data_IF_534654289872
#
_entry.id   IF_534654289872
#
_cell.length_a   1.000
_cell.length_b   1.000
_cell.length_c   1.000
_cell.angle_alpha   90.00
_cell.angle_beta   90.00
_cell.angle_gamma   90.00
#
_symmetry.space_group_name_H-M   'P 1'
#
loop_
_entity.id
_entity.type
_entity.pdbx_description
1 polymer ?
#
# COMPACT_ATOMS: atom_id res chain seq x y z
N UNK A 1 13.38 -5.18 -16.27
CA UNK A 1 11.86 -5.24 -15.63
C UNK A 1 11.31 -4.30 -15.25
N UNK A 2 10.21 -4.22 -15.47
CA UNK A 2 9.44 -3.40 -14.97
C UNK A 2 9.18 -2.78 -13.48
N UNK A 3 9.62 -1.32 -13.19
CA UNK A 3 9.73 -1.13 -11.63
C UNK A 3 8.02 -2.00 -10.86
N UNK A 4 7.12 -1.45 -11.27
CA UNK A 4 5.78 -1.92 -10.62
C UNK A 4 5.42 -3.74 -11.06
N UNK A 5 6.01 -4.38 -11.52
CA UNK A 5 6.23 -5.74 -11.64
C UNK A 5 7.18 -5.86 -10.41
N UNK A 6 8.34 -5.68 -10.07
CA UNK A 6 9.14 -6.07 -9.39
C UNK A 6 8.32 -5.36 -7.77
N UNK A 7 7.60 -4.13 -7.56
CA UNK A 7 7.49 -4.23 -6.29
C UNK A 7 5.82 -5.27 -5.78
N UNK A 8 5.35 -5.57 -7.17
CA UNK A 8 3.96 -7.06 -6.72
C UNK A 8 5.06 -8.08 -6.55
N UNK A 9 6.31 -8.07 -7.23
CA UNK A 9 6.56 -9.41 -6.59
C UNK A 9 7.27 -9.32 -4.76
N UNK A 10 8.08 -8.69 -5.23
CA UNK A 10 8.70 -8.57 -3.36
C UNK A 10 7.40 -8.24 -2.47
N UNK A 11 6.26 -7.88 -2.86
CA UNK A 11 5.02 -7.93 -2.21
C UNK A 11 4.25 -9.03 -2.14
N UNK A 12 4.39 -9.95 -3.00
CA UNK A 12 4.06 -11.17 -3.43
C UNK A 12 4.92 -12.16 -2.22
N UNK A 13 5.98 -11.76 -2.09
CA UNK A 13 7.29 -12.63 -1.66
C UNK A 13 7.03 -12.16 0.01
N UNK A 14 6.85 -11.23 0.02
CA UNK A 14 6.42 -10.77 1.65
C UNK A 14 4.99 -11.76 2.11
N UNK A 15 4.35 -11.42 2.05
CA UNK A 15 3.13 -11.48 2.19
C UNK A 15 2.45 -12.95 1.80
N UNK A 16 3.60 -13.89 0.88
CA UNK A 16 3.02 -15.46 0.96
C UNK A 16 2.01 -15.81 0.01
N UNK A 17 1.44 -14.81 -0.97
CA UNK A 17 0.29 -14.62 -2.06
C UNK A 17 0.80 -14.28 -3.40
N UNK A 18 -0.25 -15.44 -4.36
CA UNK A 18 0.33 -14.78 -5.44
C UNK A 18 -1.03 -14.52 -6.35
N UNK A 19 -1.11 -13.53 -7.31
CA UNK A 19 -2.49 -12.76 -7.79
C UNK A 19 -2.37 -13.40 -9.06
N UNK A 20 -1.68 -14.31 -9.67
CA UNK A 20 -1.75 -15.39 -10.89
C UNK A 20 -1.90 -14.06 -11.98
N UNK A 21 -1.12 -12.78 -11.68
CA UNK A 21 -1.37 -11.92 -13.30
C UNK A 21 -0.71 -10.75 -12.65
N UNK A 22 -0.25 -10.09 -14.12
CA UNK A 22 1.11 -9.11 -14.08
C UNK A 22 0.37 -7.64 -13.65
N UNK A 23 1.08 -6.68 -12.87
CA UNK A 23 0.27 -5.62 -12.82
C UNK A 23 0.33 -4.76 -13.73
N UNK A 24 1.30 -4.70 -14.65
CA UNK A 24 1.49 -3.98 -15.70
C UNK A 24 0.38 -4.36 -16.84
N UNK A 25 -0.22 -5.24 -17.21
CA UNK A 25 -1.36 -5.95 -17.56
C UNK A 25 -2.65 -4.96 -17.29
N UNK A 26 -2.47 -4.28 -16.00
CA UNK A 26 -3.90 -3.60 -15.77
C UNK A 26 -3.41 -1.89 -15.80
N UNK A 27 -1.98 -1.82 -16.44
CA UNK A 27 -1.95 0.16 -15.65
C UNK A 27 -2.37 0.84 -16.93
N UNK A 28 -3.16 1.33 -16.77
CA UNK A 28 -4.07 2.24 -17.55
C UNK A 28 -3.11 3.68 -18.11
N UNK A 29 -3.29 4.74 -19.02
CA UNK A 29 -2.93 5.73 -19.31
C UNK A 29 -3.80 6.77 -19.00
N UNK A 30 -3.48 7.90 -18.64
CA UNK A 30 -4.32 8.75 -18.24
C UNK A 30 -5.54 9.84 -19.38
N UNK A 31 -5.77 9.33 -20.22
CA UNK A 31 -6.52 9.15 -21.32
C UNK A 31 -7.71 7.76 -20.76
N UNK A 32 -7.71 7.37 -21.03
CA UNK A 32 -8.26 6.09 -20.16
C UNK A 32 -9.03 6.33 -18.99
N UNK A 33 -8.21 7.11 -17.42
CA UNK A 33 -8.14 7.09 -16.67
C UNK A 33 -9.08 8.17 -16.12
N UNK A 34 -8.76 9.54 -16.93
CA UNK A 34 -10.12 10.40 -17.30
C UNK A 34 -11.28 9.98 -18.07
N UNK A 35 -11.04 9.07 -18.83
CA UNK A 35 -12.54 8.80 -19.06
C UNK A 35 -13.58 8.28 -18.07
N UNK A 36 -12.59 7.23 -17.25
CA UNK A 36 -13.23 6.34 -16.54
C UNK A 36 -13.41 7.21 -14.90
N UNK A 37 -12.79 8.05 -15.05
CA UNK A 37 -12.46 9.26 -13.52
C UNK A 37 -12.33 10.48 -13.61
N UNK A 38 -13.77 10.83 -14.42
CA UNK A 38 -13.13 12.59 -14.60
C UNK A 38 -13.47 13.12 -13.72
N UNK A 39 -13.37 12.99 -12.78
CA UNK A 39 -13.92 13.78 -11.39
C UNK A 39 -12.67 14.42 -10.66
N UNK A 40 -12.13 13.66 -10.56
CA UNK A 40 -10.02 14.03 -10.34
C UNK A 40 -9.18 13.38 -10.80
N UNK A 41 -8.33 13.81 -10.73
CA UNK A 41 -6.58 13.42 -11.69
C UNK A 41 -5.38 13.73 -10.43
N UNK A 42 -5.72 12.32 -9.81
CA UNK A 42 -4.55 12.01 -8.50
C UNK A 42 -3.04 11.10 -9.83
N UNK A 43 -2.25 11.31 -8.98
CA UNK A 43 -0.72 10.49 -9.42
C UNK A 43 -1.04 9.57 -9.28
N UNK A 44 -2.03 8.47 -8.48
CA UNK A 44 -1.67 7.24 -8.66
C UNK A 44 -3.63 6.86 -8.12
N UNK A 45 -3.92 5.53 -9.03
CA UNK A 45 -5.41 5.56 -8.58
C UNK A 45 -6.11 4.04 -8.70
N UNK A 46 -6.04 3.10 -7.74
CA UNK A 46 -6.85 1.85 -8.42
C UNK A 46 -8.33 2.26 -8.53
N UNK A 47 -8.72 1.62 -9.87
CA UNK A 47 -9.88 1.63 -10.28
C UNK A 47 -11.01 0.06 -10.09
N UNK A 48 -12.03 0.18 -9.60
CA UNK A 48 -12.25 -1.03 -9.02
C UNK A 48 -13.96 -1.41 -9.54
N UNK A 49 -14.32 -2.02 -10.48
CA UNK A 49 -15.78 -2.16 -10.93
C UNK A 49 -15.79 -3.51 -11.25
N UNK A 50 -17.05 -3.65 -10.38
CA UNK A 50 -17.84 -5.01 -9.77
C UNK A 50 -19.18 -4.89 -10.87
N UNK A 51 -19.08 -5.92 -11.22
CA UNK A 51 -20.72 -6.56 -12.48
C UNK A 51 -20.39 -7.63 -12.76
N UNK A 52 -22.17 -8.36 -12.40
CA UNK A 52 -22.44 -9.93 -12.60
C UNK A 52 -21.77 -10.35 -11.48
N UNK A 53 -20.82 -10.08 -10.49
CA UNK A 53 -19.91 -11.25 -9.76
C UNK A 53 -18.85 -11.23 -10.80
N UNK A 54 -18.49 -10.81 -11.50
CA UNK A 54 -16.87 -10.15 -12.38
C UNK A 54 -16.39 -8.81 -11.82
N UNK A 55 -15.22 -8.67 -11.36
CA UNK A 55 -13.80 -7.77 -10.95
C UNK A 55 -13.33 -7.55 -11.85
N UNK A 56 -13.44 -6.15 -12.82
CA UNK A 56 -12.54 -5.76 -13.29
C UNK A 56 -11.73 -4.42 -12.76
N UNK A 57 -10.04 -4.50 -13.08
CA UNK A 57 -9.39 -3.45 -12.17
C UNK A 57 -8.76 -3.04 -13.11
N UNK A 58 -8.04 -1.62 -13.24
CA UNK A 58 -7.71 -0.70 -14.01
C UNK A 58 -6.60 0.19 -13.03
N UNK A 59 -5.28 -0.01 -12.96
CA UNK A 59 -4.22 0.67 -12.26
C UNK A 59 -4.11 2.00 -12.91
N UNK A 60 -4.19 3.34 -12.15
CA UNK A 60 -3.31 4.62 -13.06
C UNK A 60 -2.14 4.66 -12.02
N UNK A 61 -0.98 4.88 -12.44
CA UNK A 61 0.41 5.63 -11.91
C UNK A 61 0.21 6.50 -13.00
N UNK A 62 0.58 7.37 -12.54
CA UNK A 62 1.62 8.78 -13.56
C UNK A 62 2.93 8.34 -13.79
N UNK A 63 2.88 8.59 -15.50
CA UNK A 63 4.34 8.19 -16.47
C UNK A 63 5.46 8.40 -15.54
N UNK A 64 5.68 9.74 -14.57
CA UNK A 64 6.77 10.20 -14.29
C UNK A 64 7.07 9.77 -13.05
N UNK A 65 5.99 9.25 -12.83
CA UNK A 65 6.29 8.19 -11.08
C UNK A 65 6.98 7.09 -11.89
N UNK A 66 6.45 6.38 -12.83
CA UNK A 66 7.30 5.11 -13.10
C UNK A 66 8.19 5.26 -13.52
N UNK A 67 8.97 6.46 -14.12
CA UNK A 67 9.55 6.78 -14.92
C UNK A 67 11.10 6.89 -14.09
N UNK A 68 10.71 7.60 -12.95
CA UNK A 68 11.62 7.63 -11.98
C UNK A 68 12.60 6.63 -11.27
N UNK A 69 11.76 5.66 -11.19
CA UNK A 69 11.70 4.23 -10.42
C UNK A 69 13.14 3.34 -11.26
N UNK A 70 13.09 3.78 -12.61
CA UNK A 70 13.71 3.28 -13.13
C UNK A 70 15.43 3.27 -12.71
N UNK A 71 15.86 4.48 -12.30
CA UNK A 71 17.12 4.23 -11.76
C UNK A 71 17.13 3.55 -9.88
N UNK A 72 16.27 2.96 -9.80
CA UNK A 72 16.06 1.83 -8.08
C UNK A 72 15.78 3.51 -7.19
N UNK A 73 15.70 2.63 -6.17
CA UNK A 73 14.87 3.35 -5.02
C UNK A 73 16.41 4.21 -4.01
N UNK A 74 15.80 4.95 -4.01
CA UNK A 74 16.57 5.99 -2.96
C UNK A 74 15.70 7.13 -2.38
N UNK A 75 16.47 8.23 -1.77
CA UNK A 75 15.91 9.30 -0.72
C UNK A 75 15.67 10.49 -1.72
N UNK A 76 16.04 10.23 -2.99
CA UNK A 76 15.79 11.25 -3.63
C UNK A 76 14.28 11.18 -4.75
N UNK A 77 13.74 9.92 -4.76
CA UNK A 77 12.33 9.68 -5.25
C UNK A 77 11.40 8.92 -4.61
N UNK A 78 11.26 8.81 -3.34
CA UNK A 78 11.11 7.95 -2.14
C UNK A 78 9.36 8.97 -2.48
N UNK A 79 9.38 9.67 -2.82
CA UNK A 79 7.98 9.99 -2.72
C UNK A 79 7.22 9.29 -3.96
N UNK A 80 7.74 9.26 -4.98
CA UNK A 80 7.28 8.47 -5.81
C UNK A 80 7.30 7.01 -6.13
N UNK A 81 7.96 6.64 -5.08
CA UNK A 81 8.35 5.50 -4.88
C UNK A 81 7.17 4.70 -4.05
N UNK A 82 6.80 5.76 -3.18
CA UNK A 82 5.63 5.48 -2.23
C UNK A 82 4.38 5.73 -2.75
N UNK A 83 4.05 6.42 -3.71
CA UNK A 83 3.15 6.52 -4.31
C UNK A 83 2.65 4.93 -5.38
N UNK A 84 3.95 4.62 -5.97
CA UNK A 84 4.12 3.36 -6.88
C UNK A 84 3.97 2.16 -5.69
N UNK A 85 4.30 2.02 -4.67
CA UNK A 85 3.47 0.44 -3.51
C UNK A 85 2.58 0.77 -2.92
N UNK A 86 1.78 2.12 -2.82
CA UNK A 86 0.26 2.25 -2.52
C UNK A 86 -0.53 2.01 -3.45
N UNK A 87 -0.13 1.87 -4.93
CA UNK A 87 -1.51 1.38 -6.29
C UNK A 87 -0.63 0.26 -6.08
N UNK A 88 0.09 -0.31 -6.36
CA UNK A 88 0.95 -1.90 -6.29
C UNK A 88 0.07 -2.49 -5.12
N UNK A 89 0.04 -1.94 -4.06
CA UNK A 89 -0.10 -2.35 -2.64
C UNK A 89 -2.10 -2.54 -3.24
N UNK A 90 -2.61 -1.78 -3.35
CA UNK A 90 -3.80 -1.68 -3.35
C UNK A 90 -4.31 -2.81 -4.30
N UNK A 91 -3.93 -2.92 -5.57
CA UNK A 91 -3.88 -3.94 -6.74
C UNK A 91 -4.26 -4.87 -6.18
N UNK A 92 -2.99 -5.57 -5.58
CA UNK A 92 -2.80 -6.88 -4.68
C UNK A 92 -3.59 -7.28 -4.42
N UNK A 93 -3.77 -6.16 -3.26
CA UNK A 93 -4.62 -6.74 -1.92
C UNK A 93 -6.04 -6.80 -2.25
N UNK A 94 -6.91 -6.14 -3.25
CA UNK A 94 -7.83 -6.17 -3.94
C UNK A 94 -8.36 -7.63 -4.66
N UNK A 95 -7.18 -7.82 -5.61
CA UNK A 95 -7.38 -9.20 -5.99
C UNK A 95 -7.07 -10.20 -4.77
N UNK A 96 -6.42 -10.45 -4.11
CA UNK A 96 -6.56 -11.46 -2.72
C UNK A 96 -7.74 -10.83 -1.99
N UNK A 97 -8.54 -10.36 -1.56
CA UNK A 97 -9.65 -10.08 -1.01
C UNK A 97 -10.48 -11.07 -2.03
N UNK A 98 -10.95 -10.93 -3.09
CA UNK A 98 -11.71 -11.13 -4.42
C UNK A 98 -11.21 -12.92 -4.63
N UNK A 99 -10.52 -13.40 -4.42
CA UNK A 99 -9.96 -14.33 -4.31
C UNK A 99 -10.51 -15.11 -3.37
N UNK A 100 -10.68 -14.53 -1.95
CA UNK A 100 -11.02 -15.24 -0.81
C UNK A 100 -12.51 -15.26 -0.96
N UNK A 101 -12.86 -14.21 -1.36
CA UNK A 101 -14.72 -14.19 -1.21
C UNK A 101 -15.09 -13.25 -0.05
N UNK A 102 -14.03 -12.20 0.19
CA UNK A 102 -14.06 -11.24 1.05
C UNK A 102 -13.92 -10.31 0.70
N UNK A 103 -15.08 -9.46 1.41
CA UNK A 103 -15.28 -7.89 0.94
C UNK A 103 -14.42 -6.82 1.40
N UNK A 104 -14.02 -6.20 0.86
CA UNK A 104 -12.68 -5.20 1.86
C UNK A 104 -13.26 -3.48 1.60
N UNK A 105 -13.11 -2.92 2.06
CA UNK A 105 -13.25 -1.66 2.49
C UNK A 105 -12.08 -0.37 2.29
N UNK A 106 -12.54 1.10 1.69
CA UNK A 106 -11.22 1.59 1.12
C UNK A 106 -10.23 2.05 2.51
N UNK A 107 -11.10 2.05 3.74
CA UNK A 107 -9.92 2.27 5.10
C UNK A 107 -9.38 0.94 5.18
N UNK A 108 -9.91 -0.33 5.19
CA UNK A 108 -8.33 -1.67 4.87
C UNK A 108 -7.51 -1.34 3.72
N UNK A 109 -7.81 -0.84 2.54
CA UNK A 109 -6.89 -0.87 1.49
C UNK A 109 -6.12 0.07 1.98
N UNK A 110 -6.44 1.44 2.31
CA UNK A 110 -5.43 2.50 2.80
C UNK A 110 -4.60 2.01 3.66
N UNK A 111 -5.14 1.82 4.85
CA UNK A 111 -4.63 1.29 6.06
C UNK A 111 -2.93 0.14 5.84
N UNK A 112 -3.75 -1.07 4.59
CA UNK A 112 -2.48 -2.11 4.36
C UNK A 112 -1.50 -1.12 3.68
N UNK A 113 -1.66 -0.10 2.99
CA UNK A 113 -0.88 0.29 2.29
C UNK A 113 0.04 0.88 2.60
N UNK A 114 -0.28 2.03 3.33
CA UNK A 114 0.27 2.44 4.67
C UNK A 114 1.07 1.47 5.48
N UNK A 115 0.87 0.47 5.50
CA UNK A 115 1.61 -0.44 6.36
C UNK A 115 2.90 -1.07 5.27
N UNK A 116 2.51 -1.49 4.15
CA UNK A 116 3.49 -1.81 2.78
C UNK A 116 4.46 -0.64 2.65
N UNK A 117 4.12 0.51 2.60
CA UNK A 117 5.06 1.46 2.70
C UNK A 117 6.33 1.45 3.47
N UNK A 118 6.03 1.28 4.95
CA UNK A 118 6.81 1.61 6.40
C UNK A 118 7.50 -0.04 5.90
N UNK A 119 7.18 -1.39 5.92
CA UNK A 119 7.63 -2.31 5.45
C UNK A 119 9.11 -2.45 4.75
N UNK A 120 8.08 -1.71 3.46
CA UNK A 120 8.89 -1.97 1.64
C UNK A 120 10.31 -1.68 2.08
N UNK A 121 10.08 0.09 2.52
CA UNK A 121 11.56 1.12 3.10
C UNK A 121 12.13 0.21 4.26
N UNK A 122 11.33 -0.10 5.34
CA UNK A 122 12.23 -0.87 6.10
C UNK A 122 13.22 -2.27 5.70
N UNK A 123 12.59 -2.57 4.98
CA UNK A 123 12.98 -4.25 4.20
C UNK A 123 13.95 -3.12 3.15
N UNK A 124 14.45 -2.67 2.69
CA UNK A 124 15.03 -1.82 1.74
C UNK A 124 16.18 -1.23 2.54
N UNK A 125 16.57 -0.84 3.82
CA UNK A 125 16.93 -0.19 4.49
C UNK A 125 17.38 1.12 4.14
N UNK A 126 16.19 1.88 3.48
CA UNK A 126 16.18 3.47 2.71
C UNK A 126 16.19 4.05 4.12
N UNK A 127 15.94 4.29 5.40
CA UNK A 127 16.40 5.15 6.58
C UNK A 127 16.31 3.87 7.74
N UNK A 128 16.92 4.23 9.09
CA UNK A 128 15.98 4.25 10.31
C UNK A 128 15.14 3.95 10.57
N UNK A 129 14.23 2.68 11.48
CA UNK A 129 13.08 2.27 12.08
C UNK A 129 12.08 3.78 11.96
N UNK A 130 12.83 4.61 13.03
CA UNK A 130 12.07 5.92 13.60
C UNK A 130 12.44 6.74 12.45
N UNK A 131 13.36 7.19 11.79
CA UNK A 131 12.89 7.90 10.89
C UNK A 131 11.83 7.72 9.99
N UNK A 132 11.83 6.33 9.47
CA UNK A 132 10.80 6.11 8.84
C UNK A 132 9.56 6.54 9.09
N UNK A 133 9.55 6.35 10.68
CA UNK A 133 7.89 6.33 11.18
C UNK A 133 7.60 7.82 11.35
N UNK A 134 8.47 8.95 11.31
CA UNK A 134 8.70 10.23 11.74
C UNK A 134 8.14 10.83 9.68
N UNK A 135 8.87 10.50 9.21
CA UNK A 135 8.76 10.61 7.37
C UNK A 135 7.36 10.12 6.88
N UNK A 136 6.84 9.19 7.09
CA UNK A 136 6.07 8.05 6.79
C UNK A 136 4.25 9.00 7.39
N UNK A 137 4.54 9.16 8.75
CA UNK A 137 3.37 9.39 9.51
C UNK A 137 3.07 10.32 10.06
N UNK A 138 4.28 11.04 10.37
CA UNK A 138 4.31 12.40 11.36
C UNK A 138 4.49 13.73 10.19
N UNK A 139 5.15 13.57 9.62
CA UNK A 139 6.03 14.32 7.98
C UNK A 139 5.21 14.27 6.98
N UNK A 140 3.88 13.48 6.82
CA UNK A 140 2.55 13.24 5.35
C UNK A 140 1.75 14.42 5.47
N UNK A 141 2.22 14.89 3.89
CA UNK A 141 0.69 15.35 3.72
C UNK A 141 -0.07 15.36 2.71
N UNK A 142 -1.20 15.05 3.59
CA UNK A 142 -2.30 14.87 2.43
C UNK A 142 -2.66 15.46 0.81
N UNK A 143 -2.88 15.11 0.19
CA UNK A 143 -3.23 16.16 -1.24
C UNK A 143 -4.52 17.07 -0.64
N UNK A 144 -4.79 18.02 -1.32
CA UNK A 144 -5.52 19.51 -0.85
C UNK A 144 -7.00 19.30 -1.08
N UNK A 145 -6.85 18.16 -2.25
CA UNK A 145 -7.94 18.10 -3.23
C UNK A 145 -9.11 16.86 -2.42
N UNK A 146 -8.86 16.02 -1.44
CA UNK A 146 -9.41 15.43 -0.73
C UNK A 146 -10.99 15.96 -0.34
N UNK A 147 -11.83 15.48 -0.72
CA UNK A 147 -13.49 15.36 0.55
C UNK A 147 -13.01 15.31 2.00
N UNK A 148 -14.12 15.81 2.85
CA UNK A 148 -14.22 15.39 4.37
C UNK A 148 -13.95 14.03 4.41
N UNK A 149 -14.65 12.98 4.02
CA UNK A 149 -14.70 11.24 3.96
C UNK A 149 -13.20 10.91 3.77
N UNK A 150 -13.00 11.46 2.49
CA UNK A 150 -11.89 10.85 2.62
C UNK A 150 -10.39 11.35 3.16
N UNK A 151 -10.12 12.23 3.37
CA UNK A 151 -9.34 12.62 4.59
C UNK A 151 -9.04 12.22 5.64
N UNK A 152 -10.71 11.89 6.10
CA UNK A 152 -10.97 11.26 7.51
C UNK A 152 -10.31 9.87 7.11
N UNK A 153 -10.69 9.16 6.16
CA UNK A 153 -10.32 7.90 5.77
C UNK A 153 -8.79 7.66 6.06
N UNK A 154 -7.84 8.60 5.23
CA UNK A 154 -6.74 8.48 4.88
C UNK A 154 -6.23 8.99 6.34
N UNK A 155 -6.25 10.01 7.48
CA UNK A 155 -5.84 10.27 9.02
C UNK A 155 -6.22 8.53 9.41
N UNK A 156 -7.32 8.16 9.58
CA UNK A 156 -7.34 6.65 10.58
C UNK A 156 -6.65 5.92 9.98
N UNK A 157 -6.37 5.83 8.52
CA UNK A 157 -5.19 4.48 7.96
C UNK A 157 -4.21 5.14 8.68
N UNK A 158 -3.49 6.02 8.40
CA UNK A 158 -2.29 6.75 8.64
C UNK A 158 -2.14 6.42 10.52
N UNK A 159 -3.20 6.78 11.40
CA UNK A 159 -2.87 7.25 12.34
C UNK A 159 -2.53 5.22 13.46
N UNK A 160 -3.50 4.36 12.79
CA UNK A 160 -3.45 2.89 12.88
C UNK A 160 -1.93 2.70 12.60
N UNK A 161 -1.49 2.96 11.10
CA UNK A 161 -0.41 2.21 10.69
C UNK A 161 0.64 2.72 11.34
N UNK A 162 0.87 4.08 12.16
CA UNK A 162 1.85 4.32 12.83
C UNK A 162 1.76 3.54 13.87
N UNK A 163 0.64 3.10 14.88
CA UNK A 163 0.50 2.77 15.59
C UNK A 163 1.26 1.39 15.79
N UNK A 164 0.88 0.50 14.59
CA UNK A 164 1.61 -0.44 14.21
C UNK A 164 2.80 -0.50 13.70
N UNK A 165 3.56 0.57 13.48
CA UNK A 165 4.56 0.44 13.08
C UNK A 165 5.59 -0.30 13.80
N UNK A 166 5.15 1.41 15.04
CA UNK A 166 5.65 1.68 16.58
C UNK A 166 5.78 0.25 16.85
N UNK A 167 4.49 -0.65 16.95
CA UNK A 167 4.76 -1.89 17.53
C UNK A 167 6.25 -2.89 17.09
N UNK A 168 5.74 -2.87 15.49
CA UNK A 168 6.27 -3.89 15.11
C UNK A 168 8.22 -3.23 15.46
N UNK A 169 8.30 -2.02 15.62
CA UNK A 169 9.78 -1.52 15.81
C UNK A 169 10.52 -2.12 17.16
N UNK A 170 9.55 -2.05 17.98
CA UNK A 170 9.46 -2.35 19.99
C UNK A 170 9.82 -3.51 19.85
N UNK A 171 8.62 -4.57 18.92
CA UNK A 171 8.71 -5.80 19.35
C UNK A 171 9.64 -6.51 18.60
N UNK A 172 10.25 -6.18 17.38
CA UNK A 172 10.61 -7.15 16.58
C UNK A 172 12.06 -6.74 15.89
N UNK A 173 11.67 -4.92 15.19
CA UNK A 173 13.19 -4.76 14.59
C UNK A 173 13.75 -4.46 15.70
N UNK A 174 13.53 -3.39 17.06
CA UNK A 174 14.65 -3.37 17.58
C UNK A 174 15.15 -4.59 18.43
N UNK A 175 14.97 -5.85 18.63
CA UNK A 175 15.31 -6.92 18.99
C UNK A 175 15.98 -7.69 17.54
N UNK A 176 16.30 -7.65 16.70
CA UNK A 176 16.15 -7.91 15.45
C UNK A 176 15.54 -9.64 15.17
N UNK A 177 14.47 -9.24 15.38
CA UNK A 177 13.36 -10.79 14.91
C UNK A 177 12.81 -10.47 13.95
N UNK A 178 13.65 -9.98 12.61
CA UNK A 178 12.98 -9.90 11.67
C UNK A 178 12.08 -11.13 10.90
N UNK A 179 12.59 -12.65 11.26
CA UNK A 179 11.76 -13.54 10.77
C UNK A 179 9.95 -13.73 11.24
N UNK A 180 10.30 -13.38 12.44
CA UNK A 180 8.97 -13.19 13.31
C UNK A 180 8.01 -12.25 13.05
N UNK A 181 8.32 -11.02 12.50
CA UNK A 181 7.79 -10.12 12.38
C UNK A 181 7.26 -10.40 10.73
N UNK A 182 8.02 -10.97 9.71
CA UNK A 182 7.63 -11.32 8.80
C UNK A 182 6.33 -12.10 9.02
N UNK A 183 6.60 -12.96 9.99
CA UNK A 183 5.23 -14.30 10.71
C UNK A 183 4.43 -13.05 10.54
N UNK A 184 4.41 -12.14 12.08
CA UNK A 184 2.99 -11.39 12.16
C UNK A 184 2.54 -10.62 11.04
N UNK A 185 3.60 -9.79 10.18
CA UNK A 185 3.15 -9.07 8.90
C UNK A 185 2.02 -10.21 7.94
N UNK A 186 2.64 -11.18 7.63
CA UNK A 186 1.36 -11.92 6.91
C UNK A 186 0.37 -13.03 7.67
N UNK A 187 0.06 -12.73 9.29
CA UNK A 187 -1.48 -12.75 9.50
C UNK A 187 -2.26 -11.44 9.83
N UNK A 188 -1.59 -10.43 9.73
CA UNK A 188 -1.97 -9.20 9.67
C UNK A 188 -2.29 -8.84 8.00
N UNK A 189 -1.90 -9.23 7.27
CA UNK A 189 -2.39 -9.40 6.08
C UNK A 189 -3.55 -10.39 5.69
N UNK A 190 -3.75 -11.10 5.97
CA UNK A 190 -4.82 -11.83 5.85
C UNK A 190 -6.14 -11.76 6.79
N UNK A 191 -6.09 -11.01 7.86
CA UNK A 191 -7.00 -10.10 8.71
C UNK A 191 -7.79 -9.49 8.01
N UNK A 192 -8.88 -9.15 8.08
CA UNK A 192 -9.99 -8.14 7.65
C UNK A 192 -9.89 -6.92 8.97
N UNK A 193 -10.20 -6.00 8.11
CA UNK A 193 -10.33 -4.66 8.91
C UNK A 193 -9.93 -4.32 10.53
N UNK A 194 -11.53 -5.33 11.22
CA UNK A 194 -12.01 -5.46 12.59
C UNK A 194 -10.49 -5.97 13.52
N UNK A 195 -10.33 -6.96 12.51
CA UNK A 195 -9.55 -7.64 13.35
C UNK A 195 -7.79 -7.14 13.52
N UNK A 196 -7.57 -6.41 12.26
CA UNK A 196 -6.54 -5.60 12.23
C UNK A 196 -6.87 -4.54 12.90
N UNK A 197 -7.32 -3.62 13.37
CA UNK A 197 -7.73 -2.71 14.28
C UNK A 197 -7.72 -2.90 15.86
N UNK A 198 -8.00 -4.87 16.25
CA UNK A 198 -7.94 -5.12 17.11
C UNK A 198 -6.73 -5.43 17.57
N UNK A 199 -5.77 -6.10 16.49
CA UNK A 199 -4.22 -6.31 16.83
C UNK A 199 -3.76 -4.88 17.08
N UNK A 200 -3.90 -3.92 15.99
CA UNK A 200 -3.15 -2.25 16.45
C UNK A 200 -3.67 -1.87 17.88
N UNK A 201 -4.67 -2.07 18.30
CA UNK A 201 -5.24 -1.82 19.71
C UNK A 201 -4.67 -2.23 21.04
N UNK A 202 -4.53 -3.58 20.91
CA UNK A 202 -3.61 -4.61 21.52
C UNK A 202 -2.33 -4.55 21.85
N UNK A 203 -1.70 -3.49 20.83
CA UNK A 203 0.22 -3.70 20.74
C UNK A 203 0.25 -1.79 20.95
N UNK A 204 -0.79 -1.36 21.35
CA UNK A 204 -0.85 0.36 22.00
C UNK A 204 -0.61 0.28 23.54
#
# INVERSE_FOLDING_TARGET
MNPLARMQRGLETLYRVDTGVEVGDFVIGEAVRDELAPARKPREQLLVMEETGEMALALFIHPEVIASLDAGIGRHNLGDFLLAIEGVSHFIYAIQCARSERPVSQLELELQAEVDKYVTCLLHDVDSSEALRERLFRACAFEDDLDGDERERYQVANDNAHRYAAWLEVTFVARRRIPEMLGELRRFYRSGLAAKLATIARAA
#
